data_IF_357693375705
#
_entry.id   IF_357693375705
#
_cell.length_a   1.000
_cell.length_b   1.000
_cell.length_c   1.000
_cell.angle_alpha   90.00
_cell.angle_beta   90.00
_cell.angle_gamma   90.00
#
_symmetry.space_group_name_H-M   'P 1'
#
loop_
_entity.id
_entity.type
_entity.pdbx_description
1 polymer ?
#
# COMPACT_ATOMS: atom_id res chain seq x y z
N UNK A 1 17.64 -18.25 -8.07
CA UNK A 1 18.77 -19.53 -7.78
C UNK A 1 18.23 -20.51 -6.81
N UNK A 2 18.17 -21.63 -6.55
CA UNK A 2 17.66 -22.13 -5.68
C UNK A 2 18.51 -22.28 -4.92
N UNK A 3 18.04 -22.30 -3.57
CA UNK A 3 18.65 -21.87 -2.37
C UNK A 3 19.48 -23.44 -2.10
N UNK A 4 20.80 -23.28 -1.93
CA UNK A 4 21.63 -24.65 -1.93
C UNK A 4 21.52 -25.60 -0.29
N UNK A 5 21.35 -24.76 0.52
CA UNK A 5 20.79 -25.56 1.59
C UNK A 5 19.54 -25.80 2.08
N UNK A 6 18.61 -25.49 0.95
CA UNK A 6 16.82 -25.72 1.71
C UNK A 6 16.59 -27.05 1.08
N UNK A 7 15.51 -27.72 1.98
CA UNK A 7 15.01 -28.51 1.41
C UNK A 7 14.01 -28.77 0.37
N UNK A 8 13.31 -27.48 0.30
CA UNK A 8 12.86 -26.83 -0.75
C UNK A 8 12.82 -25.48 -0.98
N UNK A 9 12.71 -25.55 -2.63
CA UNK A 9 13.02 -23.42 -2.83
C UNK A 9 11.98 -23.89 -4.23
N UNK A 10 10.39 -23.18 -3.85
CA UNK A 10 9.23 -23.07 -4.85
C UNK A 10 9.49 -21.37 -5.35
N UNK A 11 9.16 -21.19 -6.52
CA UNK A 11 8.00 -19.83 -6.71
C UNK A 11 6.95 -19.94 -7.16
N UNK A 12 6.02 -19.04 -6.47
CA UNK A 12 4.55 -19.48 -6.57
C UNK A 12 4.48 -17.90 -6.98
N UNK A 13 3.67 -17.80 -8.50
CA UNK A 13 2.55 -16.71 -9.61
C UNK A 13 1.37 -16.74 -9.34
N UNK A 14 1.08 -15.89 -9.04
CA UNK A 14 -0.99 -15.48 -9.43
C UNK A 14 -1.05 -15.35 -10.66
N UNK A 15 -1.66 -16.98 -10.88
CA UNK A 15 -2.28 -16.66 -12.39
C UNK A 15 -3.98 -17.05 -11.86
N UNK A 16 -4.62 -15.68 -11.14
CA UNK A 16 -6.09 -16.02 -10.89
C UNK A 16 -6.49 -15.45 -12.01
N UNK A 17 -7.24 -15.89 -12.65
CA UNK A 17 -8.52 -15.26 -13.58
C UNK A 17 -9.77 -13.99 -13.41
N UNK A 18 -9.59 -13.34 -13.97
CA UNK A 18 -10.68 -12.20 -13.36
C UNK A 18 -12.15 -12.81 -12.88
N UNK A 19 -12.78 -13.62 -13.77
CA UNK A 19 -13.70 -14.35 -14.22
C UNK A 19 -13.81 -16.14 -13.95
N UNK A 20 -12.61 -16.44 -13.42
CA UNK A 20 -13.35 -18.10 -13.29
C UNK A 20 -13.03 -18.81 -14.47
N UNK A 21 -12.79 -17.97 -15.75
CA UNK A 21 -12.38 -18.61 -16.73
C UNK A 21 -10.45 -18.40 -16.93
N UNK A 22 -10.37 -19.18 -17.07
CA UNK A 22 -9.07 -19.80 -17.30
C UNK A 22 -8.19 -19.56 -17.99
N UNK A 23 -8.78 -18.85 -19.16
CA UNK A 23 -8.30 -18.45 -20.37
C UNK A 23 -7.37 -17.05 -20.48
N UNK A 24 -7.61 -16.15 -19.95
CA UNK A 24 -6.71 -14.91 -19.94
C UNK A 24 -5.14 -14.74 -20.10
N UNK A 25 -4.62 -15.47 -19.22
CA UNK A 25 -3.49 -15.46 -18.82
C UNK A 25 -2.39 -16.77 -19.34
N UNK A 26 -1.91 -16.66 -20.31
CA UNK A 26 -0.83 -17.77 -20.53
C UNK A 26 0.64 -17.66 -19.85
N UNK A 27 1.19 -18.99 -18.98
CA UNK A 27 2.73 -18.67 -18.50
C UNK A 27 2.94 -19.67 -19.28
N UNK A 28 4.65 -19.09 -19.35
CA UNK A 28 5.53 -19.92 -20.59
C UNK A 28 6.74 -19.99 -18.99
N UNK A 29 7.29 -20.86 -19.10
CA UNK A 29 6.91 -22.68 -19.68
C UNK A 29 5.61 -22.75 -18.71
N UNK A 30 5.25 -23.64 -19.03
CA UNK A 30 3.83 -24.17 -18.58
C UNK A 30 4.20 -24.84 -16.97
N UNK A 31 3.53 -24.37 -16.01
CA UNK A 31 3.65 -24.96 -14.59
C UNK A 31 3.63 -25.91 -14.37
N UNK A 32 5.09 -26.74 -13.51
CA UNK A 32 4.70 -28.08 -13.18
C UNK A 32 3.37 -28.66 -12.21
N UNK A 33 3.06 -27.70 -11.23
CA UNK A 33 2.07 -27.91 -10.70
C UNK A 33 1.04 -26.53 -10.25
N UNK A 34 -0.41 -26.73 -10.05
CA UNK A 34 -1.19 -25.61 -9.39
C UNK A 34 -0.99 -25.75 -8.45
N UNK A 35 -1.40 -24.71 -7.42
CA UNK A 35 -1.76 -24.66 -5.91
C UNK A 35 -2.69 -23.71 -5.89
N UNK A 36 -3.94 -23.74 -4.79
CA UNK A 36 -5.13 -22.92 -4.52
C UNK A 36 -4.93 -22.66 -3.45
N UNK A 37 -4.99 -21.35 -2.92
CA UNK A 37 -5.32 -20.89 -1.90
C UNK A 37 -6.43 -20.00 -1.53
N UNK A 38 -7.31 -19.75 -0.48
CA UNK A 38 -7.84 -18.25 -0.35
C UNK A 38 -7.12 -17.37 0.20
N UNK A 39 -7.06 -16.25 -0.17
CA UNK A 39 -5.63 -14.90 0.31
C UNK A 39 -7.15 -13.79 0.39
N UNK A 40 -7.14 -13.47 1.21
CA UNK A 40 -7.82 -12.49 1.80
C UNK A 40 -9.47 -12.28 1.39
N UNK A 41 -10.11 -13.35 1.31
CA UNK A 41 -11.35 -14.04 1.05
C UNK A 41 -11.37 -14.03 -0.57
N UNK A 42 -10.08 -13.85 -1.30
CA UNK A 42 -10.55 -14.67 -2.93
C UNK A 42 -9.92 -15.54 -2.58
N UNK A 43 -10.28 -16.72 -3.85
CA UNK A 43 -9.82 -18.01 -4.44
C UNK A 43 -9.00 -17.54 -5.30
N UNK A 44 -7.41 -17.49 -4.82
CA UNK A 44 -6.20 -17.51 -5.59
C UNK A 44 -5.74 -18.53 -6.41
N UNK A 45 -4.86 -18.98 -7.59
CA UNK A 45 -4.62 -19.90 -8.24
C UNK A 45 -3.29 -19.43 -8.49
N UNK A 46 -2.58 -19.85 -7.87
CA UNK A 46 -0.74 -20.32 -8.46
C UNK A 46 -0.22 -21.58 -9.08
N UNK A 47 0.54 -21.10 -9.83
CA UNK A 47 1.56 -21.22 -10.43
C UNK A 47 2.70 -21.78 -10.09
N UNK A 48 3.14 -23.17 -9.74
CA UNK A 48 3.99 -23.91 -8.29
C UNK A 48 5.22 -24.39 -9.81
N UNK A 49 6.54 -23.55 -9.52
CA UNK A 49 7.79 -23.81 -10.04
C UNK A 49 9.22 -24.16 -9.28
N UNK A 50 9.31 -25.59 -9.03
CA UNK A 50 10.15 -26.18 -7.87
C UNK A 50 11.92 -25.55 -8.89
N UNK A 51 12.54 -24.87 -7.87
CA UNK A 51 13.96 -24.43 -8.37
C UNK A 51 14.83 -25.66 -8.05
N UNK A 52 14.55 -26.68 -7.72
CA UNK A 52 14.88 -28.08 -7.48
C UNK A 52 15.16 -28.47 -8.84
N UNK A 53 13.88 -28.54 -9.42
CA UNK A 53 13.76 -29.45 -10.85
C UNK A 53 14.89 -29.01 -11.81
N UNK A 54 15.52 -30.03 -12.66
CA UNK A 54 16.48 -29.67 -13.57
C UNK A 54 15.57 -29.42 -14.64
N UNK A 55 14.23 -29.62 -14.86
CA UNK A 55 13.70 -29.44 -16.10
C UNK A 55 13.27 -27.66 -16.33
N UNK A 56 13.13 -27.01 -14.41
CA UNK A 56 12.50 -25.67 -14.88
C UNK A 56 14.12 -25.09 -15.10
N UNK A 57 14.83 -25.36 -14.72
CA UNK A 57 16.09 -24.60 -14.39
C UNK A 57 16.63 -25.08 -15.57
N UNK A 58 17.37 -25.08 -16.52
CA UNK A 58 18.17 -25.43 -17.32
C UNK A 58 19.68 -24.89 -16.77
N UNK A 59 20.18 -25.36 -17.82
CA UNK A 59 21.98 -25.26 -17.42
C UNK A 59 22.54 -23.82 -16.93
N UNK A 60 21.80 -22.95 -17.79
CA UNK A 60 21.88 -21.29 -17.10
C UNK A 60 21.42 -21.10 -15.54
N UNK A 61 20.88 -22.15 -15.00
CA UNK A 61 20.47 -21.90 -13.28
C UNK A 61 19.56 -20.31 -13.45
N UNK A 62 19.01 -20.28 -14.62
CA UNK A 62 17.82 -19.14 -14.36
C UNK A 62 16.64 -19.57 -14.87
N UNK A 63 15.35 -19.29 -14.25
CA UNK A 63 14.24 -19.47 -14.48
C UNK A 63 13.74 -17.84 -15.22
N UNK A 64 12.91 -18.55 -16.37
CA UNK A 64 12.40 -16.55 -17.10
C UNK A 64 11.37 -17.09 -16.72
N UNK A 65 10.39 -15.94 -16.73
CA UNK A 65 8.71 -16.70 -16.65
C UNK A 65 8.32 -15.71 -17.50
N UNK A 66 7.40 -15.74 -18.39
CA UNK A 66 6.81 -15.22 -19.68
C UNK A 66 5.24 -15.23 -18.97
N UNK A 67 4.30 -13.87 -18.74
CA UNK A 67 3.12 -13.89 -18.26
C UNK A 67 2.68 -13.03 -19.71
N UNK A 68 1.69 -13.96 -20.47
CA UNK A 68 1.30 -13.17 -21.74
C UNK A 68 -0.21 -13.60 -21.70
N UNK A 69 -1.15 -11.99 -21.47
CA UNK A 69 -2.38 -12.17 -21.83
C UNK A 69 -3.27 -12.60 -23.27
N UNK A 70 -4.05 -13.45 -23.48
CA UNK A 70 -4.37 -13.42 -24.81
C UNK A 70 -5.33 -12.72 -25.31
N UNK A 71 -6.42 -12.35 -24.22
CA UNK A 71 -6.77 -10.60 -25.40
C UNK A 71 -6.47 -9.80 -23.96
N UNK A 72 -6.41 -8.13 -24.19
CA UNK A 72 -6.34 -7.46 -23.10
C UNK A 72 -7.34 -7.15 -21.73
N UNK A 73 -7.13 -7.49 -20.75
CA UNK A 73 -8.01 -7.37 -20.02
C UNK A 73 -8.62 -6.15 -20.50
N UNK A 74 -10.15 -6.09 -20.55
CA UNK A 74 -11.48 -5.00 -20.40
C UNK A 74 -10.75 -4.24 -19.43
N UNK A 75 -10.83 -3.04 -19.56
CA UNK A 75 -10.27 -1.76 -18.33
C UNK A 75 -11.14 -1.49 -17.24
N UNK A 76 -10.87 -2.79 -16.42
CA UNK A 76 -11.37 -2.56 -15.19
C UNK A 76 -9.91 -2.45 -14.00
N UNK A 77 -10.57 -1.51 -13.36
CA UNK A 77 -8.97 -1.32 -12.40
C UNK A 77 -9.09 -2.47 -11.65
N UNK A 78 -7.58 -3.16 -10.78
CA UNK A 78 -7.76 -4.25 -10.38
C UNK A 78 -8.65 -3.87 -8.77
N UNK A 79 -9.48 -5.03 -8.61
CA UNK A 79 -10.42 -4.53 -6.76
C UNK A 79 -9.15 -3.94 -5.53
N UNK A 80 -10.18 -2.63 -5.24
CA UNK A 80 -8.72 -2.11 -4.32
C UNK A 80 -9.22 -3.27 -2.76
N UNK A 81 -7.88 -3.27 -2.58
CA UNK A 81 -7.91 -4.02 -1.26
C UNK A 81 -8.77 -3.50 -0.44
N UNK A 82 -9.23 -4.48 0.89
CA UNK A 82 -10.07 -4.05 1.56
C UNK A 82 -9.63 -2.92 2.35
N UNK A 83 -8.56 -2.71 2.81
CA UNK A 83 -7.78 -1.79 3.48
C UNK A 83 -7.01 -1.08 2.54
N UNK A 84 -6.83 0.21 2.27
CA UNK A 84 -6.67 1.06 1.00
C UNK A 84 -6.26 2.07 2.01
N UNK A 85 -5.01 3.01 1.68
CA UNK A 85 -5.15 4.79 1.97
C UNK A 85 -5.21 5.47 0.50
N UNK A 86 -5.14 7.06 0.95
CA UNK A 86 -4.95 7.64 -0.14
C UNK A 86 -4.45 8.86 0.71
N UNK A 87 -3.38 9.70 0.12
CA UNK A 87 -3.61 10.58 0.66
C UNK A 87 -3.30 12.35 -0.24
N UNK A 88 -3.48 13.49 0.20
CA UNK A 88 -3.50 14.55 -0.57
C UNK A 88 -3.76 15.79 0.02
N UNK A 89 -3.10 16.90 -0.33
CA UNK A 89 -2.72 18.29 0.06
C UNK A 89 -3.97 18.70 -0.39
N UNK A 90 -4.72 19.68 0.91
CA UNK A 90 -5.82 20.88 0.23
C UNK A 90 -5.55 22.06 0.84
N UNK A 91 -6.36 23.58 0.20
CA UNK A 91 -5.58 25.10 0.66
C UNK A 91 -5.91 25.61 -0.23
N UNK A 92 -5.79 26.56 -0.22
CA UNK A 92 -5.75 27.76 -1.00
C UNK A 92 -4.29 28.63 -0.57
N UNK A 93 -3.79 29.06 -2.41
CA UNK A 93 -2.68 30.33 -1.97
C UNK A 93 -1.06 28.90 -1.57
N UNK A 94 -0.15 29.92 -1.38
CA UNK A 94 0.93 29.05 -1.25
C UNK A 94 1.31 29.15 0.02
N UNK A 95 0.92 30.17 1.19
CA UNK A 95 1.20 29.83 2.38
C UNK A 95 0.69 28.35 3.37
N UNK A 96 -0.20 28.42 3.32
CA UNK A 96 -1.09 27.41 4.09
C UNK A 96 -1.57 26.34 3.68
N UNK A 97 -1.86 25.10 4.07
CA UNK A 97 -2.35 23.83 3.57
C UNK A 97 -2.87 22.93 4.62
N UNK A 98 -3.76 21.99 3.81
CA UNK A 98 -4.42 20.96 4.77
C UNK A 98 -3.77 19.67 4.01
N UNK A 99 -2.88 18.78 5.05
CA UNK A 99 -3.09 17.56 4.84
C UNK A 99 -3.72 16.15 5.15
N UNK A 100 -4.40 16.04 4.57
CA UNK A 100 -5.49 14.70 4.02
C UNK A 100 -4.96 13.36 3.94
N UNK A 101 -4.92 12.48 5.08
CA UNK A 101 -4.73 10.79 5.12
C UNK A 101 -5.98 10.31 4.94
N UNK A 102 -6.85 9.59 4.04
CA UNK A 102 -8.27 8.89 3.77
C UNK A 102 -7.83 7.43 4.12
N UNK A 103 -8.35 6.67 5.28
CA UNK A 103 -7.81 5.32 5.01
C UNK A 103 -9.26 4.98 5.01
N UNK A 104 -9.36 3.74 3.85
CA UNK A 104 -10.70 2.83 3.57
C UNK A 104 -10.47 1.54 4.57
N UNK A 105 -11.73 0.81 5.31
CA UNK A 105 -11.71 -0.37 6.04
C UNK A 105 -12.95 -0.56 5.18
N UNK A 106 -13.11 -1.69 4.48
CA UNK A 106 -14.19 -2.33 3.48
C UNK A 106 -14.81 -3.35 3.91
N UNK A 107 -13.76 -3.64 4.71
CA UNK A 107 -14.24 -5.03 5.84
C UNK A 107 -15.35 -4.76 6.38
N UNK A 108 -16.84 -5.69 6.13
CA UNK A 108 -17.98 -5.47 6.41
C UNK A 108 -17.94 -5.53 8.09
N UNK A 109 -17.81 -6.19 9.20
CA UNK A 109 -17.84 -6.44 10.13
C UNK A 109 -16.46 -6.39 10.82
N UNK A 110 -15.24 -6.52 10.75
CA UNK A 110 -14.32 -6.44 11.82
C UNK A 110 -14.10 -4.96 11.51
N UNK A 111 -13.11 -4.15 12.56
CA UNK A 111 -12.44 -3.05 13.10
C UNK A 111 -10.58 -4.01 12.37
N UNK A 112 -10.11 -2.68 12.37
CA UNK A 112 -8.68 -3.09 12.35
C UNK A 112 -7.90 -2.14 12.91
N UNK A 113 -6.87 -2.23 13.82
CA UNK A 113 -6.13 -1.42 14.37
C UNK A 113 -4.78 -1.05 13.24
N UNK A 114 -4.58 0.00 12.71
CA UNK A 114 -3.84 0.10 12.30
C UNK A 114 -2.24 1.19 12.50
N UNK A 115 -0.98 0.98 11.86
CA UNK A 115 -0.74 2.14 12.27
C UNK A 115 0.07 2.82 11.00
N UNK A 116 -0.59 4.05 11.30
CA UNK A 116 0.04 5.17 10.75
C UNK A 116 1.11 5.95 10.53
N UNK A 117 2.47 5.94 9.93
CA UNK A 117 3.43 6.77 9.67
C UNK A 117 3.72 7.85 8.65
N UNK A 118 3.74 9.19 9.04
CA UNK A 118 3.53 10.29 8.22
C UNK A 118 5.18 10.90 8.76
N UNK A 119 6.16 10.94 7.79
CA UNK A 119 7.29 11.34 7.18
C UNK A 119 6.87 12.66 6.48
N UNK A 120 6.98 14.09 6.81
CA UNK A 120 6.81 15.53 6.62
C UNK A 120 7.95 16.42 6.63
N UNK A 121 8.24 16.82 5.32
CA UNK A 121 9.41 17.59 5.34
C UNK A 121 9.26 18.96 5.62
N UNK A 122 10.55 19.93 6.84
CA UNK A 122 10.85 20.40 7.56
C UNK A 122 10.01 22.14 7.21
N UNK A 123 10.20 21.75 5.32
CA UNK A 123 9.38 23.43 4.72
C UNK A 123 8.04 23.26 5.17
N UNK A 124 7.33 21.89 5.42
CA UNK A 124 5.92 22.07 6.04
C UNK A 124 5.79 21.95 7.27
N UNK A 125 5.56 23.20 8.10
CA UNK A 125 5.37 23.32 9.58
C UNK A 125 4.02 22.90 9.96
N UNK A 126 4.14 21.34 10.93
CA UNK A 126 2.90 21.06 11.40
C UNK A 126 2.26 21.23 12.38
N UNK A 127 0.63 21.97 12.20
CA UNK A 127 0.25 22.59 13.49
C UNK A 127 -0.55 21.54 14.19
N UNK A 128 0.47 20.76 14.94
CA UNK A 128 0.42 19.06 15.78
C UNK A 128 -1.69 19.78 16.50
N UNK A 129 -2.06 20.82 17.14
CA UNK A 129 -3.06 20.80 17.47
C UNK A 129 -3.94 21.44 16.52
N UNK A 130 -3.74 20.91 15.58
CA UNK A 130 -5.08 20.94 14.38
C UNK A 130 -5.71 19.46 13.72
N UNK A 131 -4.50 18.58 14.42
CA UNK A 131 -4.55 16.94 14.30
C UNK A 131 -5.85 16.49 14.57
N UNK A 132 -6.70 16.25 13.74
CA UNK A 132 -8.17 16.16 13.81
C UNK A 132 -7.93 14.41 13.30
N UNK A 133 -8.81 13.67 13.48
CA UNK A 133 -9.29 11.87 13.02
C UNK A 133 -10.85 11.77 13.30
N UNK A 134 -11.17 11.25 12.18
CA UNK A 134 -12.44 11.59 12.24
C UNK A 134 -13.63 10.43 11.28
N UNK A 135 -13.96 9.13 12.00
CA UNK A 135 -14.42 7.95 11.34
C UNK A 135 -16.15 7.99 11.23
N UNK A 136 -16.45 8.09 10.52
CA UNK A 136 -18.02 8.13 10.86
C UNK A 136 -18.88 9.12 10.87
N UNK A 137 -18.21 10.36 10.33
CA UNK A 137 -18.46 11.67 11.73
C UNK A 137 -18.57 11.65 12.73
N UNK A 138 -17.29 10.84 13.49
CA UNK A 138 -17.60 11.21 14.98
C UNK A 138 -15.76 11.22 15.14
N UNK A 139 -15.49 11.64 16.43
CA UNK A 139 -14.62 11.90 16.80
C UNK A 139 -13.68 10.15 16.87
N UNK A 140 -12.71 9.92 16.41
CA UNK A 140 -12.15 8.78 16.65
C UNK A 140 -10.30 8.62 16.95
N UNK A 141 -10.30 8.79 18.51
CA UNK A 141 -9.19 9.16 19.21
C UNK A 141 -8.39 7.61 18.88
N UNK A 142 -6.90 8.20 18.62
CA UNK A 142 -5.68 7.17 18.21
C UNK A 142 -5.23 6.69 20.12
N UNK A 143 -5.24 5.33 19.62
CA UNK A 143 -4.43 4.69 21.27
C UNK A 143 -3.02 5.10 21.71
N UNK A 144 -2.10 5.26 20.49
CA UNK A 144 -0.97 5.66 20.52
C UNK A 144 -0.92 7.15 19.38
N UNK A 145 0.08 8.00 20.10
CA UNK A 145 0.48 9.10 19.05
C UNK A 145 2.14 9.55 19.43
N UNK A 146 2.62 9.59 18.59
CA UNK A 146 4.26 9.73 18.62
C UNK A 146 4.37 10.62 17.21
N UNK A 147 5.29 12.26 18.20
CA UNK A 147 5.50 13.09 17.30
C UNK A 147 6.66 13.74 17.84
N UNK A 148 7.60 13.47 16.97
CA UNK A 148 8.88 14.62 16.41
C UNK A 148 8.82 15.28 15.53
N UNK A 149 9.46 16.07 16.16
CA UNK A 149 8.87 17.87 15.48
C UNK A 149 10.33 17.89 14.07
N UNK A 150 10.03 18.25 12.81
CA UNK A 150 11.34 18.88 12.19
C UNK A 150 12.29 19.54 12.54
N UNK A 151 13.76 19.89 12.33
CA UNK A 151 14.84 20.72 12.54
C UNK A 151 15.06 21.10 11.38
N UNK A 152 14.65 22.50 11.35
CA UNK A 152 14.89 23.41 9.63
C UNK A 152 15.97 22.76 9.08
N UNK A 153 15.80 22.31 7.54
CA UNK A 153 17.42 21.67 6.85
C UNK A 153 18.23 20.77 7.17
N UNK A 154 17.65 19.99 8.36
CA UNK A 154 18.09 18.87 9.21
C UNK A 154 17.40 17.58 9.26
N UNK A 155 16.14 17.52 9.63
CA UNK A 155 15.40 16.64 9.79
C UNK A 155 13.86 16.66 9.64
N UNK A 156 13.25 16.03 8.51
CA UNK A 156 11.83 15.99 8.62
C UNK A 156 10.64 16.09 10.14
N UNK A 157 9.84 15.94 10.48
CA UNK A 157 8.25 15.90 11.03
C UNK A 157 8.21 14.47 11.16
N UNK A 158 8.05 13.66 12.20
CA UNK A 158 7.64 12.63 12.45
C UNK A 158 6.32 12.42 13.16
N UNK A 159 5.08 11.45 12.39
CA UNK A 159 3.94 11.19 13.23
C UNK A 159 3.52 10.20 12.97
N UNK A 160 3.79 9.19 13.86
CA UNK A 160 3.19 8.18 14.37
C UNK A 160 2.17 7.95 15.36
N UNK A 161 1.20 7.02 14.59
CA UNK A 161 -0.22 6.95 15.34
C UNK A 161 -1.57 5.76 15.26
N UNK A 162 -1.12 5.36 16.07
CA UNK A 162 -2.16 3.50 16.27
C UNK A 162 -3.94 4.29 16.15
N UNK A 163 -4.58 4.12 15.05
CA UNK A 163 -5.68 4.34 15.06
C UNK A 163 -6.23 2.79 14.96
N UNK A 164 -7.60 2.93 14.95
CA UNK A 164 -8.32 2.08 14.85
C UNK A 164 -9.60 2.54 13.68
N UNK A 165 -9.61 1.51 12.75
CA UNK A 165 -10.41 1.45 11.79
C UNK A 165 -11.59 0.87 11.73
N UNK A 166 -12.86 1.63 11.64
CA UNK A 166 -14.08 0.82 11.89
C UNK A 166 -14.60 -0.19 10.67
N UNK A 167 -15.06 -1.00 10.95
CA UNK A 167 -15.98 -1.77 9.55
C UNK A 167 -16.69 -1.16 9.09
N UNK A 168 -16.18 -0.93 7.14
CA UNK A 168 -16.83 -0.64 6.37
C UNK A 168 -17.26 1.07 6.75
N UNK A 169 -15.74 1.75 6.93
CA UNK A 169 -15.83 3.33 7.26
C UNK A 169 -14.68 3.66 6.32
N UNK A 170 -14.43 5.08 6.34
CA UNK A 170 -13.70 5.73 5.74
C UNK A 170 -12.91 6.57 6.74
N UNK A 171 -11.78 6.69 7.41
CA UNK A 171 -11.23 7.70 8.46
C UNK A 171 -10.24 8.67 7.56
N UNK A 172 -10.50 10.04 8.39
CA UNK A 172 -10.15 10.87 7.62
C UNK A 172 -9.06 11.48 8.61
N UNK A 173 -7.70 11.34 8.57
CA UNK A 173 -6.89 11.73 9.44
C UNK A 173 -6.66 13.11 8.49
N UNK A 174 -6.84 14.64 9.47
CA UNK A 174 -6.18 15.55 9.06
C UNK A 174 -5.01 16.72 9.73
N UNK A 175 -4.38 16.86 9.06
CA UNK A 175 -3.31 17.62 9.73
C UNK A 175 -3.14 19.50 9.39
N UNK A 176 -2.81 20.44 9.96
CA UNK A 176 -3.07 22.04 8.99
C UNK A 176 -1.70 21.82 9.00
N UNK A 177 -1.00 22.81 8.33
CA UNK A 177 0.54 22.92 8.02
C UNK A 177 0.75 24.39 7.27
N UNK A 178 1.59 25.12 7.51
CA UNK A 178 2.53 26.37 7.16
C UNK A 178 3.62 26.07 6.01
N UNK A 179 3.82 26.62 4.80
CA UNK A 179 5.37 26.47 4.08
C UNK A 179 6.37 27.38 4.68
N UNK A 180 7.19 26.76 5.06
CA UNK A 180 8.87 27.70 5.48
C UNK A 180 9.06 28.45 3.83
N UNK A 181 9.69 29.93 4.25
CA UNK A 181 10.28 30.22 3.23
C UNK A 181 11.91 29.66 3.05
N UNK A 182 11.70 29.08 2.13
CA UNK A 182 12.44 28.51 1.01
C UNK A 182 13.63 29.16 0.23
N UNK A 183 15.09 28.84 0.13
CA UNK A 183 16.30 29.71 -0.66
C UNK A 183 15.74 29.35 -2.01
N UNK A 184 16.65 29.89 -2.96
CA UNK A 184 15.85 29.90 -4.57
C UNK A 184 16.56 28.52 -4.72
N UNK A 185 17.70 28.05 -4.23
CA UNK A 185 18.82 26.86 -4.43
C UNK A 185 18.17 26.03 -3.79
N UNK A 186 16.79 25.88 -2.77
CA UNK A 186 16.06 24.71 -2.12
C UNK A 186 14.79 24.45 -3.15
N UNK A 187 14.30 25.46 -4.23
CA UNK A 187 13.03 24.62 -4.93
C UNK A 187 13.49 23.68 -6.08
N UNK A 188 12.88 23.09 -6.31
CA UNK A 188 13.19 21.60 -7.24
C UNK A 188 13.17 22.50 -8.81
N UNK A 189 13.90 22.31 -9.46
CA UNK A 189 14.45 22.81 -10.74
C UNK A 189 12.80 23.08 -11.97
N UNK A 190 11.75 22.48 -11.20
CA UNK A 190 10.64 22.55 -12.05
C UNK A 190 9.48 23.13 -11.44
N UNK A 191 9.02 24.83 -11.85
CA UNK A 191 8.09 25.44 -10.76
C UNK A 191 6.76 24.81 -10.88
N UNK A 192 6.57 24.44 -12.31
CA UNK A 192 5.38 24.05 -12.49
C UNK A 192 4.53 22.76 -11.71
N UNK A 193 5.49 21.76 -11.45
CA UNK A 193 5.03 20.66 -10.16
C UNK A 193 4.78 21.28 -8.86
N UNK A 194 5.26 22.40 -8.69
CA UNK A 194 5.38 22.73 -6.68
C UNK A 194 6.04 21.40 -6.40
N UNK A 195 5.83 21.50 -4.87
CA UNK A 195 6.47 20.69 -4.02
C UNK A 195 5.62 19.87 -3.94
N UNK A 196 6.20 18.23 -3.95
CA UNK A 196 5.34 17.27 -3.52
C UNK A 196 5.47 16.58 -2.15
N UNK A 197 4.41 15.96 -1.74
CA UNK A 197 4.63 15.84 0.09
C UNK A 197 4.98 14.43 0.18
N UNK A 198 5.51 13.75 1.00
CA UNK A 198 6.10 12.41 1.15
C UNK A 198 4.82 11.45 1.50
N UNK A 199 4.73 10.52 0.56
CA UNK A 199 4.07 9.52 0.74
C UNK A 199 3.72 8.84 2.15
N UNK A 200 2.58 8.52 3.05
CA UNK A 200 2.25 8.10 4.18
C UNK A 200 2.43 6.30 4.08
N UNK A 201 3.17 5.80 5.27
CA UNK A 201 3.02 4.39 5.61
C UNK A 201 2.17 4.16 6.59
N UNK A 202 1.06 3.18 5.86
CA UNK A 202 0.03 2.56 6.42
C UNK A 202 0.47 1.00 6.56
N UNK A 203 0.57 0.41 7.79
CA UNK A 203 0.80 -1.17 8.69
C UNK A 203 -0.21 -1.60 9.57
N UNK A 204 -0.53 -2.74 9.06
CA UNK A 204 -1.82 -3.67 9.42
C UNK A 204 -1.47 -5.01 9.91
N UNK A 205 -2.37 -5.19 10.73
CA UNK A 205 -1.83 -6.89 11.22
C UNK A 205 -3.32 -7.07 10.72
N UNK A 206 -3.61 -8.03 8.94
CA UNK A 206 -4.55 -8.76 8.77
C UNK A 206 -4.26 -10.21 8.81
N UNK A 207 -5.31 -10.62 9.23
CA UNK A 207 -5.69 -12.39 9.22
C UNK A 207 -5.39 -12.70 8.26
N UNK A 208 -4.77 -13.93 7.79
CA UNK A 208 -4.69 -14.37 6.54
C UNK A 208 -6.04 -15.13 6.27
N UNK A 209 -6.89 -15.41 7.01
CA UNK A 209 -8.49 -15.77 6.68
C UNK A 209 -9.38 -14.19 6.89
N UNK A 210 -9.53 -13.83 6.18
CA UNK A 210 -10.98 -12.95 5.72
C UNK A 210 -11.78 -13.48 5.13
N UNK A 211 -13.04 -13.27 6.00
CA UNK A 211 -13.76 -13.97 5.65
C UNK A 211 -14.71 -13.03 4.52
N UNK A 212 -14.51 -13.92 3.25
CA UNK A 212 -15.37 -13.09 2.25
C UNK A 212 -16.98 -13.95 2.25
N UNK A 213 -17.69 -13.61 2.70
CA UNK A 213 -19.14 -13.71 3.03
C UNK A 213 -19.55 -15.47 3.53
N UNK A 214 -20.85 -15.07 4.39
CA UNK A 214 -21.03 -16.36 5.01
C UNK A 214 -21.34 -17.45 4.37
#
# INVERSE_FOLDING_TARGET
>A
EPCPLASESRVYVDITGHNQDNETLEVNPPPTTTYQDVTLGTRKTYAVYDLLDAAVINNSRNLNLQLKWRSPPEHEAPPAPFLHAQRYVSGYGLQSGELNTLLYNTHPYRAFPVLLLDTVPWYLRLYVHTLTITSKGKENKPSYVHYQPAQDRLQPHLLEMLIQLPANSATKVSIQFERALLKWTEYTPDPNHGFYVSPSVLSALVPSMVAAKP
#
